data_IF_535131786621
#
_entry.id   IF_535131786621
#
_cell.length_a   1.000
_cell.length_b   1.000
_cell.length_c   1.000
_cell.angle_alpha   90.00
_cell.angle_beta   90.00
_cell.angle_gamma   90.00
#
_symmetry.space_group_name_H-M   'P 1'
#
loop_
_entity.id
_entity.type
_entity.pdbx_description
1 polymer ?
#
# COMPACT_ATOMS: atom_id res chain seq x y z
N UNK A 1 -2.03 -9.61 12.86
CA UNK A 1 -1.54 -8.63 11.55
C UNK A 1 -1.28 -6.73 12.19
N UNK A 2 -0.05 -6.42 12.27
CA UNK A 2 0.23 -4.82 12.85
C UNK A 2 0.05 -3.90 11.52
N UNK A 3 -1.05 -3.51 11.59
CA UNK A 3 -0.89 -1.63 10.27
C UNK A 3 -0.32 -0.58 10.92
N UNK A 4 0.74 -0.37 10.92
CA UNK A 4 1.37 1.07 11.34
C UNK A 4 0.78 2.10 10.71
N UNK A 5 0.14 3.32 10.87
CA UNK A 5 0.08 4.26 10.09
C UNK A 5 0.71 5.83 10.75
N UNK A 6 1.12 6.31 9.27
CA UNK A 6 1.79 7.57 9.76
C UNK A 6 1.49 8.52 8.63
N UNK A 7 0.81 9.72 8.96
CA UNK A 7 0.49 10.99 7.97
C UNK A 7 1.84 11.93 8.15
N UNK A 8 2.12 12.21 7.12
CA UNK A 8 3.44 13.10 7.02
C UNK A 8 2.28 14.02 6.12
N UNK A 9 1.55 13.85 5.29
CA UNK A 9 1.15 14.92 4.14
C UNK A 9 0.67 16.31 4.41
N UNK A 10 0.15 16.92 5.68
CA UNK A 10 -0.11 17.81 5.97
C UNK A 10 -2.36 17.64 5.65
N UNK A 11 -2.52 16.65 4.95
CA UNK A 11 -3.86 16.48 4.69
C UNK A 11 -4.89 15.34 5.59
N UNK A 12 -5.94 15.95 5.91
CA UNK A 12 -6.76 15.18 6.77
C UNK A 12 -6.56 13.52 6.22
N UNK A 13 -6.64 12.40 6.33
CA UNK A 13 -6.85 10.97 5.89
C UNK A 13 -7.69 10.25 6.82
N UNK A 14 -8.40 9.45 5.91
CA UNK A 14 -9.79 8.53 6.97
C UNK A 14 -8.81 7.71 7.22
N UNK A 15 -7.91 7.25 8.58
CA UNK A 15 -6.58 6.10 8.75
C UNK A 15 -7.52 5.58 9.19
N UNK A 16 -8.87 5.38 9.87
CA UNK A 16 -9.75 4.10 10.40
C UNK A 16 -10.04 3.35 9.25
N UNK A 17 -10.37 4.03 7.97
CA UNK A 17 -10.93 3.68 7.03
C UNK A 17 -10.04 2.80 6.14
N UNK A 18 -8.84 3.61 5.90
CA UNK A 18 -7.67 2.81 5.34
C UNK A 18 -7.23 1.20 6.07
N UNK A 19 -6.87 1.82 7.69
CA UNK A 19 -6.87 0.51 8.06
C UNK A 19 -7.62 -0.82 7.89
N UNK A 20 -8.61 -0.14 7.96
CA UNK A 20 -10.05 -1.31 7.73
C UNK A 20 -10.29 -2.16 6.68
N UNK A 21 -9.83 -1.46 5.19
CA UNK A 21 -9.85 -1.57 3.89
C UNK A 21 -8.55 -2.62 3.65
N UNK A 22 -6.96 -2.78 4.50
CA UNK A 22 -6.30 -2.98 4.18
C UNK A 22 -6.43 -4.10 4.86
N UNK A 23 -6.82 -4.31 6.33
CA UNK A 23 -7.20 -5.79 7.02
C UNK A 23 -7.99 -6.50 6.10
N UNK A 24 -9.09 -5.73 5.32
CA UNK A 24 -9.66 -6.74 4.72
C UNK A 24 -9.36 -6.85 3.49
N UNK A 25 -8.48 -6.67 2.63
CA UNK A 25 -7.83 -6.88 1.57
C UNK A 25 -6.67 -8.02 1.76
N UNK A 26 -5.75 -7.93 3.16
CA UNK A 26 -5.01 -8.98 3.22
C UNK A 26 -5.53 -10.39 3.90
N UNK A 27 -6.80 -10.01 4.53
CA UNK A 27 -7.37 -11.40 5.07
C UNK A 27 -8.41 -12.01 4.27
N UNK A 28 -8.84 -11.38 2.96
CA UNK A 28 -9.26 -12.04 1.59
C UNK A 28 -8.39 -12.34 0.83
N UNK A 29 -7.06 -12.09 1.06
CA UNK A 29 -5.34 -13.19 -0.07
C UNK A 29 -5.23 -13.70 0.78
N UNK A 30 -5.83 -13.80 2.19
CA UNK A 30 -5.56 -14.95 3.19
C UNK A 30 -3.98 -15.09 3.39
N UNK A 31 -3.15 -13.61 3.97
CA UNK A 31 -2.57 -13.09 5.00
C UNK A 31 -3.14 -12.51 6.15
N UNK A 32 -2.86 -13.61 7.58
CA UNK A 32 -3.61 -13.26 8.86
C UNK A 32 -2.14 -12.45 9.48
N UNK A 33 -1.09 -13.06 9.26
CA UNK A 33 -0.26 -12.28 10.73
C UNK A 33 1.04 -10.97 9.04
N UNK A 34 1.19 -10.46 10.41
CA UNK A 34 2.68 -9.33 9.59
C UNK A 34 2.44 -8.10 9.75
N UNK A 35 3.47 -7.71 9.63
CA UNK A 35 3.47 -5.81 10.02
C UNK A 35 3.26 -5.16 8.38
N UNK A 36 2.67 -3.99 8.56
CA UNK A 36 2.08 -3.65 7.12
C UNK A 36 2.30 -1.96 7.62
N UNK A 37 2.98 -1.34 7.14
CA UNK A 37 3.36 0.18 6.63
C UNK A 37 2.59 1.03 5.99
N UNK A 38 1.44 1.87 6.12
CA UNK A 38 0.33 2.70 5.24
C UNK A 38 1.42 4.09 5.62
N UNK A 39 1.75 5.03 4.76
CA UNK A 39 2.28 6.20 5.15
C UNK A 39 1.77 6.94 3.83
N UNK A 40 1.22 8.31 4.91
CA UNK A 40 0.85 9.42 3.89
C UNK A 40 1.71 10.13 3.47
N UNK A 41 1.89 10.99 1.84
CA UNK A 41 2.98 12.04 1.79
C UNK A 41 2.29 13.05 1.13
N UNK A 42 2.94 13.87 0.97
CA UNK A 42 2.49 16.00 0.40
C UNK A 42 3.53 15.25 -0.88
N UNK A 43 3.26 15.84 -1.76
CA UNK A 43 3.22 16.08 -3.50
C UNK A 43 5.03 16.04 -3.53
N UNK A 44 5.44 16.44 -2.23
CA UNK A 44 6.85 17.18 -2.72
C UNK A 44 7.97 15.49 -2.08
N UNK A 45 7.50 15.64 -1.14
CA UNK A 45 7.88 14.22 -0.76
C UNK A 45 7.73 12.89 -1.83
N UNK A 46 6.62 12.78 -2.43
CA UNK A 46 6.31 11.47 -3.09
C UNK A 46 6.78 12.11 -4.69
N UNK A 47 7.41 13.02 -5.10
CA UNK A 47 8.08 12.79 -6.31
C UNK A 47 9.50 13.06 -5.43
N UNK A 48 9.94 13.31 -4.75
CA UNK A 48 11.57 12.64 -4.06
C UNK A 48 11.87 11.07 -3.76
N UNK A 49 10.65 10.46 -3.42
CA UNK A 49 9.92 8.98 -3.31
C UNK A 49 10.59 8.37 -4.49
N UNK A 50 9.77 8.93 -5.70
CA UNK A 50 9.86 8.29 -7.05
C UNK A 50 10.85 8.46 -7.72
N UNK A 51 11.67 9.40 -7.68
CA UNK A 51 12.80 10.23 -8.16
C UNK A 51 13.91 8.96 -7.67
N UNK A 52 14.27 9.12 -6.04
CA UNK A 52 14.90 8.04 -5.81
C UNK A 52 14.70 6.48 -5.97
N UNK A 53 13.98 6.04 -6.31
CA UNK A 53 13.25 4.62 -6.33
C UNK A 53 13.04 4.20 -7.62
N UNK A 54 12.44 5.16 -8.61
CA UNK A 54 12.46 4.53 -9.86
C UNK A 54 13.42 5.55 -11.08
N UNK A 55 13.61 6.49 -10.75
CA UNK A 55 13.95 7.56 -11.49
C UNK A 55 13.40 8.86 -12.21
N UNK A 56 12.01 8.96 -11.69
CA UNK A 56 10.92 9.54 -12.48
C UNK A 56 10.41 11.27 -11.02
N UNK A 57 11.03 12.14 -11.82
CA UNK A 57 10.33 13.29 -11.27
C UNK A 57 8.73 13.60 -11.42
N UNK A 58 8.10 13.08 -10.64
CA UNK A 58 6.78 13.54 -10.83
C UNK A 58 6.09 13.17 -9.30
N UNK A 59 4.71 13.74 -9.09
CA UNK A 59 4.24 13.13 -7.69
C UNK A 59 2.96 11.81 -8.35
N UNK A 60 3.09 10.94 -7.70
CA UNK A 60 1.58 10.10 -8.29
C UNK A 60 1.10 9.34 -7.32
N UNK A 61 0.19 8.23 -7.70
CA UNK A 61 -0.78 8.37 -6.14
C UNK A 61 -0.75 7.50 -5.05
N UNK A 62 0.43 6.19 -5.86
CA UNK A 62 0.63 5.58 -4.92
C UNK A 62 1.71 4.47 -4.90
N UNK A 63 3.24 4.38 -3.96
CA UNK A 63 4.18 3.47 -4.13
C UNK A 63 3.78 2.09 -3.57
N UNK A 64 4.63 0.71 -3.78
CA UNK A 64 5.13 0.09 -3.35
C UNK A 64 5.87 -0.03 -2.74
N UNK A 65 6.36 -0.40 -1.74
CA UNK A 65 7.57 -1.28 -1.12
C UNK A 65 8.10 -2.64 0.05
N UNK A 66 7.64 -3.47 -1.43
CA UNK A 66 7.74 -4.76 -0.82
C UNK A 66 8.96 -5.29 -0.02
N UNK A 67 8.34 -6.72 1.39
CA UNK A 67 9.75 -6.82 1.59
C UNK A 67 9.51 -7.97 1.47
N UNK A 68 8.96 -8.67 2.38
CA UNK A 68 8.26 -10.45 2.26
C UNK A 68 7.39 -10.83 1.83
N UNK A 69 5.99 -9.94 1.32
CA UNK A 69 4.96 -10.21 0.55
C UNK A 69 4.56 -11.43 1.15
N UNK A 70 4.45 -12.39 0.28
CA UNK A 70 4.36 -14.19 0.34
C UNK A 70 4.84 -15.05 0.47
N UNK A 71 6.04 -14.36 0.65
CA UNK A 71 7.51 -15.69 0.35
C UNK A 71 7.24 -16.75 1.52
N UNK A 72 7.85 -17.67 1.76
CA UNK A 72 8.14 -18.91 2.71
C UNK A 72 8.83 -17.91 3.88
N UNK A 73 8.37 -18.24 4.62
CA UNK A 73 9.12 -18.00 5.95
C UNK A 73 9.78 -18.79 7.09
N UNK A 74 10.72 -19.05 7.94
CA UNK A 74 10.45 -19.73 8.73
C UNK A 74 9.65 -19.42 10.02
N UNK A 75 8.83 -20.42 10.98
CA UNK A 75 7.83 -20.37 11.99
C UNK A 75 8.03 -19.04 12.65
N UNK A 76 9.23 -18.68 12.97
CA UNK A 76 10.05 -17.92 14.59
C UNK A 76 10.24 -16.48 13.83
N UNK A 77 9.67 -16.66 12.29
CA UNK A 77 10.64 -15.17 11.62
C UNK A 77 9.25 -14.19 11.25
N UNK A 78 8.93 -12.94 12.01
CA UNK A 78 7.43 -12.91 11.39
C UNK A 78 7.88 -11.90 10.31
N UNK A 79 6.50 -11.26 9.72
CA UNK A 79 6.89 -11.18 8.21
C UNK A 79 6.51 -9.77 8.37
N UNK A 80 7.06 -9.27 7.70
CA UNK A 80 7.08 -7.78 7.24
C UNK A 80 6.85 -7.57 5.52
N UNK A 81 5.30 -7.31 5.76
CA UNK A 81 4.63 -7.22 4.21
C UNK A 81 5.28 -6.33 3.52
N UNK A 82 5.72 -5.07 4.13
CA UNK A 82 6.44 -3.58 3.51
C UNK A 82 5.60 -2.60 3.44
N UNK A 83 5.97 -1.45 2.42
CA UNK A 83 5.20 -0.02 2.90
C UNK A 83 4.17 0.14 1.46
N UNK A 84 2.68 0.94 1.95
CA UNK A 84 2.29 1.56 0.51
C UNK A 84 2.47 2.90 1.26
N UNK A 85 2.23 3.68 0.08
CA UNK A 85 2.78 4.90 0.05
C UNK A 85 1.86 5.43 -0.75
N UNK A 86 0.86 6.70 -0.49
CA UNK A 86 0.05 7.13 -0.72
C UNK A 86 -0.22 8.91 -0.63
N UNK A 87 -0.26 9.70 -1.41
CA UNK A 87 -0.15 11.04 -1.50
C UNK A 87 -1.78 11.29 -1.73
N UNK A 88 -2.28 12.21 -0.40
CA UNK A 88 -3.79 12.29 -0.42
C UNK A 88 -4.28 13.54 -1.48
N UNK A 89 -3.33 14.08 -1.60
CA UNK A 89 -3.13 16.05 -2.39
C UNK A 89 -4.07 14.78 -4.10
N UNK A 90 -3.23 13.96 -4.23
CA UNK A 90 -3.37 13.25 -5.68
C UNK A 90 -5.03 12.43 -5.82
N UNK A 91 -4.71 11.72 -4.92
CA UNK A 91 -5.65 10.22 -4.64
C UNK A 91 -7.05 10.90 -4.52
N UNK A 92 -7.06 11.90 -3.82
CA UNK A 92 -8.61 12.50 -3.09
C UNK A 92 -9.29 11.78 -2.15
N UNK A 93 -10.70 12.07 -2.48
CA UNK A 93 -11.53 10.66 -1.74
C UNK A 93 -11.89 9.91 -2.47
N UNK A 94 -10.72 9.87 -3.52
CA UNK A 94 -11.19 8.19 -4.31
C UNK A 94 -9.83 7.35 -4.18
N UNK A 95 -9.51 7.56 -2.65
CA UNK A 95 -8.18 6.60 -2.16
C UNK A 95 -8.03 5.26 -2.31
N UNK A 96 -9.46 4.09 -2.06
CA UNK A 96 -9.64 3.14 -1.94
C UNK A 96 -8.99 2.12 -3.33
N UNK A 97 -9.08 2.58 -4.03
CA UNK A 97 -8.73 1.57 -4.97
C UNK A 97 -6.94 2.20 -5.36
N UNK A 98 -6.48 3.04 -5.48
CA UNK A 98 -5.45 2.72 -5.13
C UNK A 98 -4.33 2.46 -4.00
N UNK A 99 -5.02 2.47 -3.25
CA UNK A 99 -4.66 1.82 -1.93
C UNK A 99 -5.05 0.53 -1.77
N UNK A 100 -5.78 -0.03 -2.61
CA UNK A 100 -5.64 -2.05 -2.92
C UNK A 100 -4.69 -2.56 -4.08
N UNK A 101 -4.73 -1.09 -4.72
CA UNK A 101 -3.53 -1.72 -6.11
C UNK A 101 -2.33 -1.76 -5.16
N UNK A 102 -1.82 -0.61 -4.48
CA UNK A 102 -0.30 -0.78 -3.99
C UNK A 102 -0.52 -2.10 -3.01
N UNK A 103 -1.66 -2.49 -2.22
CA UNK A 103 -1.27 -3.69 -1.48
C UNK A 103 -1.51 -4.85 -1.96
N UNK A 104 -1.89 -4.75 -3.11
CA UNK A 104 -1.67 -5.87 -4.20
C UNK A 104 -0.31 -6.18 -4.80
N UNK A 105 0.20 -4.81 -5.13
CA UNK A 105 1.46 -4.88 -5.44
C UNK A 105 2.84 -5.68 -4.41
N UNK A 106 2.66 -5.60 -3.36
CA UNK A 106 2.42 -5.79 -2.28
C UNK A 106 2.86 -7.50 -2.20
N UNK A 107 2.11 -7.66 -2.67
CA UNK A 107 1.73 -9.55 -2.62
C UNK A 107 2.44 -10.19 -3.73
N UNK A 108 2.53 -9.29 -4.58
CA UNK A 108 3.73 -9.98 -5.38
C UNK A 108 2.57 -9.87 -6.94
N UNK A 109 1.36 -9.18 -6.95
CA UNK A 109 1.01 -8.56 -8.12
C UNK A 109 1.39 -8.38 -9.23
N UNK A 110 1.48 -8.28 -10.66
CA UNK A 110 2.20 -7.18 -11.65
C UNK A 110 0.65 -6.94 -12.18
N UNK A 111 1.08 -5.61 -12.76
CA UNK A 111 -0.33 -4.61 -13.66
C UNK A 111 -0.72 -5.98 -14.98
N UNK A 112 -2.21 -6.24 -15.39
CA UNK A 112 -2.37 -7.30 -16.03
C UNK A 112 -4.68 -7.44 -15.42
N UNK A 113 -4.67 -8.08 -16.39
CA UNK A 113 -6.13 -8.24 -16.37
C UNK A 113 -6.33 -9.49 -15.06
N UNK A 114 -5.76 -10.03 -14.32
CA UNK A 114 -5.79 -10.73 -13.05
C UNK A 114 -5.78 -9.73 -11.85
N UNK A 115 -4.54 -8.87 -12.00
CA UNK A 115 -4.70 -7.57 -10.76
C UNK A 115 -5.75 -6.70 -11.07
N UNK A 116 -6.56 -6.27 -12.11
CA UNK A 116 -7.05 -5.69 -12.03
C UNK A 116 -8.47 -6.28 -11.91
N UNK A 117 -9.01 -7.39 -12.30
CA UNK A 117 -10.46 -7.84 -11.74
C UNK A 117 -9.89 -7.89 -10.12
N UNK A 118 -8.76 -8.29 -9.35
CA UNK A 118 -9.06 -8.88 -8.52
C UNK A 118 -9.45 -7.68 -8.04
N UNK A 119 -8.04 -5.71 -8.01
CA UNK A 119 -8.57 -4.82 -7.65
C UNK A 119 -10.59 -4.70 -7.38
N UNK A 120 -11.15 -4.99 -8.58
CA UNK A 120 -12.54 -4.43 -8.67
C UNK A 120 -13.74 -5.78 -7.31
N UNK A 121 -12.48 -6.55 -7.44
CA UNK A 121 -13.22 -7.60 -6.95
C UNK A 121 -13.09 -6.75 -4.98
N UNK A 122 -12.31 -6.13 -4.50
CA UNK A 122 -11.75 -5.71 -3.52
C UNK A 122 -12.46 -4.59 -2.82
N UNK A 123 -12.68 -3.83 -4.29
CA UNK A 123 -12.73 -1.68 -3.92
C UNK A 123 -14.52 -2.06 -3.51
#
# INVERSE_FOLDING_TARGET
MTVEIENRSGADVDEQGAEELARRVLSAEGIDDGDLGLLFVGPDEMRTLKREHLGRDEATDVLSFPIDGRDDLPDDVPRQLGDAVLCPQVVGEKWQTPLVHGLLHLLGYDHGVEMERRESELV
#
